data_IF_068099474503
#
_entry.id   IF_068099474503
#
_cell.length_a   1.000
_cell.length_b   1.000
_cell.length_c   1.000
_cell.angle_alpha   90.00
_cell.angle_beta   90.00
_cell.angle_gamma   90.00
#
_symmetry.space_group_name_H-M   'P 1'
#
loop_
_entity.id
_entity.type
_entity.pdbx_description
1 polymer ?
#
# COMPACT_ATOMS: atom_id res chain seq x y z
N UNK A 1 -12.61 -0.72 13.17
CA UNK A 1 -14.18 -0.49 12.73
C UNK A 1 -15.34 -2.24 13.52
N UNK A 2 -16.59 -1.38 13.14
CA UNK A 2 -17.22 -2.64 13.70
C UNK A 2 -18.14 -3.23 12.71
N UNK A 3 -17.65 -3.06 11.33
CA UNK A 3 -17.92 -3.59 10.35
C UNK A 3 -17.17 -4.66 9.43
N UNK A 4 -17.41 -4.84 8.11
CA UNK A 4 -16.74 -5.42 7.51
C UNK A 4 -16.49 -4.93 5.71
N UNK A 5 -15.00 -4.14 6.15
CA UNK A 5 -15.28 -3.50 4.76
C UNK A 5 -14.04 -4.34 3.58
N UNK A 6 -14.03 -5.48 3.46
CA UNK A 6 -13.83 -6.49 2.70
C UNK A 6 -15.03 -6.54 1.39
N UNK A 7 -14.61 -6.79 0.40
CA UNK A 7 -15.38 -7.56 -0.71
C UNK A 7 -16.81 -7.84 -0.34
N UNK A 8 -16.70 -9.20 0.45
CA UNK A 8 -17.82 -9.85 1.22
C UNK A 8 -18.48 -9.06 1.85
N UNK A 9 -18.17 -7.82 2.44
CA UNK A 9 -19.33 -7.04 3.13
C UNK A 9 -20.25 -5.97 2.26
N UNK A 10 -19.67 -6.05 0.78
CA UNK A 10 -20.47 -5.86 -0.13
C UNK A 10 -21.85 -6.75 -0.39
N UNK A 11 -21.90 -7.91 -0.25
CA UNK A 11 -22.79 -9.16 -0.58
C UNK A 11 -23.90 -9.00 0.78
N UNK A 12 -23.46 -8.97 1.72
CA UNK A 12 -24.06 -8.77 3.00
C UNK A 12 -24.71 -7.54 3.16
N UNK A 13 -24.38 -6.47 3.01
CA UNK A 13 -24.37 -5.06 3.11
C UNK A 13 -25.72 -4.49 2.14
N UNK A 14 -25.38 -5.39 1.17
CA UNK A 14 -26.28 -4.63 -0.15
C UNK A 14 -27.49 -5.80 -0.50
N UNK A 15 -27.41 -7.11 -0.33
CA UNK A 15 -28.26 -8.32 -0.98
C UNK A 15 -27.63 -8.88 -1.76
N UNK A 16 -26.90 -8.13 -2.73
CA UNK A 16 -25.96 -8.55 -3.72
C UNK A 16 -25.67 -10.43 -3.55
N UNK A 17 -25.55 -11.18 -4.46
CA UNK A 17 -25.87 -12.77 -4.38
C UNK A 17 -24.19 -12.92 -4.51
N UNK A 18 -22.88 -13.36 -4.01
CA UNK A 18 -21.77 -13.40 -4.68
C UNK A 18 -21.30 -13.43 -5.82
N UNK A 19 -21.95 -14.43 -6.27
CA UNK A 19 -21.54 -14.25 -7.54
C UNK A 19 -21.61 -13.87 -8.62
N UNK A 20 -22.47 -12.32 -8.10
CA UNK A 20 -22.97 -11.23 -9.12
C UNK A 20 -21.87 -10.21 -9.08
N UNK A 21 -20.74 -10.29 -8.18
CA UNK A 21 -18.90 -9.82 -7.63
C UNK A 21 -18.43 -9.94 -9.11
N UNK A 22 -18.54 -9.09 -10.17
CA UNK A 22 -17.23 -9.71 -11.40
C UNK A 22 -15.95 -8.77 -10.67
N UNK A 23 -15.61 -7.36 -10.63
CA UNK A 23 -14.52 -7.24 -10.51
C UNK A 23 -14.13 -6.63 -9.51
N UNK A 24 -13.17 -6.90 -8.31
CA UNK A 24 -12.99 -5.97 -7.29
C UNK A 24 -11.34 -5.32 -7.03
N UNK A 25 -11.66 -3.96 -7.10
CA UNK A 25 -10.53 -3.03 -7.16
C UNK A 25 -9.82 -2.87 -5.88
N UNK A 26 -8.96 -3.28 -5.71
CA UNK A 26 -8.11 -2.94 -4.10
C UNK A 26 -7.43 -1.91 -4.35
N UNK A 27 -7.28 -0.52 -3.63
CA UNK A 27 -7.17 0.46 -3.11
C UNK A 27 -6.22 0.26 -2.61
N UNK A 28 -4.87 0.50 -2.80
CA UNK A 28 -3.92 0.78 -1.83
C UNK A 28 -2.26 1.94 -1.96
N UNK A 29 -2.10 2.49 -1.29
CA UNK A 29 -1.31 3.32 -1.70
C UNK A 29 0.31 3.08 -1.59
N UNK A 30 1.00 3.60 -2.00
CA UNK A 30 2.70 3.49 -2.23
C UNK A 30 3.41 3.17 -1.48
N UNK A 31 2.75 3.65 0.27
CA UNK A 31 3.72 3.16 1.30
C UNK A 31 2.54 2.98 2.19
N UNK A 32 2.73 2.81 3.65
CA UNK A 32 1.71 2.29 4.78
C UNK A 32 1.24 3.42 5.53
N UNK A 33 0.00 3.75 5.71
CA UNK A 33 -0.40 4.81 7.15
C UNK A 33 -1.17 4.34 7.60
N UNK A 34 -1.13 4.66 9.11
CA UNK A 34 -2.31 4.24 10.05
C UNK A 34 -2.58 5.56 11.02
N UNK A 35 -3.99 5.52 11.17
CA UNK A 35 -4.45 6.07 12.67
C UNK A 35 -4.85 5.67 13.83
N UNK A 36 -4.34 6.02 14.85
CA UNK A 36 -5.20 5.47 16.13
C UNK A 36 -3.70 4.10 16.52
N UNK A 37 -4.16 3.41 17.34
CA UNK A 37 -2.66 2.72 18.17
C UNK A 37 -2.97 1.61 17.58
N UNK A 38 -2.20 0.50 17.89
CA UNK A 38 -1.81 -0.92 17.44
C UNK A 38 -0.41 -1.02 16.72
N UNK A 39 -0.20 -2.00 16.31
CA UNK A 39 0.77 -2.91 15.90
C UNK A 39 0.85 -1.99 14.59
N UNK A 40 2.01 -1.82 14.12
CA UNK A 40 2.28 -1.23 12.49
C UNK A 40 3.93 -1.82 12.26
N UNK A 41 4.43 -2.82 11.80
CA UNK A 41 5.30 -3.80 11.82
C UNK A 41 6.30 -2.85 11.16
N UNK A 42 5.40 -1.99 9.91
CA UNK A 42 6.56 -1.19 8.88
C UNK A 42 6.51 0.63 9.17
N UNK A 43 6.27 0.90 10.31
CA UNK A 43 6.42 2.24 11.22
C UNK A 43 8.04 2.60 11.00
N UNK A 44 7.82 3.94 10.61
CA UNK A 44 9.02 4.61 10.69
C UNK A 44 8.42 5.77 11.70
N UNK A 45 10.03 5.97 12.72
CA UNK A 45 9.86 7.12 13.71
C UNK A 45 11.19 7.97 13.52
N UNK A 46 11.47 7.73 12.47
CA UNK A 46 12.46 8.43 11.83
C UNK A 46 12.39 9.37 10.78
N UNK A 47 13.47 10.55 10.56
CA UNK A 47 12.96 11.74 9.53
C UNK A 47 12.38 10.88 7.91
N UNK A 48 12.31 9.87 7.61
CA UNK A 48 11.67 9.13 6.27
C UNK A 48 10.32 9.10 6.33
N UNK A 49 10.09 8.65 7.87
CA UNK A 49 8.59 8.40 8.19
C UNK A 49 7.69 9.68 8.58
N UNK A 50 8.52 11.09 8.44
CA UNK A 50 8.31 12.32 8.83
C UNK A 50 8.00 12.81 7.59
N UNK A 51 8.92 12.64 6.71
CA UNK A 51 9.17 12.98 4.94
C UNK A 51 7.90 12.58 4.45
N UNK A 52 7.55 11.53 4.29
CA UNK A 52 6.04 10.22 4.06
C UNK A 52 4.47 11.14 4.12
N UNK A 53 5.17 11.61 5.62
CA UNK A 53 3.86 11.78 5.95
C UNK A 53 3.40 13.55 5.35
N UNK A 54 4.77 14.24 5.31
CA UNK A 54 4.19 16.06 4.76
C UNK A 54 4.48 15.57 3.38
N UNK A 55 4.83 15.36 2.72
CA UNK A 55 4.77 15.20 1.54
C UNK A 55 3.32 14.47 1.01
N UNK A 56 3.26 13.56 1.80
CA UNK A 56 1.53 12.78 1.47
C UNK A 56 0.47 13.21 1.62
N UNK A 57 0.86 14.60 2.47
CA UNK A 57 -0.49 15.07 3.55
C UNK A 57 -0.88 14.38 4.61
N UNK A 58 -0.37 13.81 4.89
CA UNK A 58 -1.09 12.38 6.14
C UNK A 58 -1.37 12.95 7.01
N UNK A 59 -2.47 13.90 7.48
CA UNK A 59 -2.95 14.75 8.42
C UNK A 59 -5.14 14.28 8.85
N UNK A 60 -4.80 13.97 9.87
CA UNK A 60 -6.28 14.04 10.27
C UNK A 60 -7.52 15.47 9.05
N UNK A 61 -8.11 15.36 9.03
CA UNK A 61 -8.66 16.44 7.68
C UNK A 61 -9.50 17.25 8.84
N UNK A 62 -9.95 16.82 9.89
CA UNK A 62 -10.80 18.07 10.92
C UNK A 62 -9.90 18.19 11.90
N UNK A 63 -9.27 17.16 12.26
CA UNK A 63 -8.07 17.24 13.89
C UNK A 63 -6.50 17.83 13.83
N UNK A 64 -6.12 17.69 12.27
CA UNK A 64 -4.48 17.91 11.98
C UNK A 64 -4.00 17.00 12.71
N UNK A 65 -4.07 15.84 13.33
CA UNK A 65 -3.07 14.79 13.62
C UNK A 65 -2.43 14.35 13.03
N UNK A 66 -1.41 14.08 12.89
CA UNK A 66 -0.56 13.19 12.10
C UNK A 66 -1.25 11.84 12.16
N UNK A 67 -1.01 11.79 11.19
CA UNK A 67 -0.96 10.01 11.07
C UNK A 67 0.50 9.01 11.04
N UNK A 68 0.66 7.67 11.50
CA UNK A 68 1.70 6.95 11.38
C UNK A 68 2.43 6.75 9.90
N UNK A 69 3.44 6.86 9.84
CA UNK A 69 3.49 6.19 7.94
C UNK A 69 4.70 5.28 8.38
N UNK A 70 4.92 4.73 7.02
CA UNK A 70 5.79 3.43 7.16
C UNK A 70 6.37 2.87 5.75
N UNK A 71 7.05 2.05 5.41
CA UNK A 71 7.00 1.52 4.06
C UNK A 71 6.21 0.45 3.48
N UNK A 72 5.48 0.24 2.05
CA UNK A 72 4.93 -0.80 1.84
C UNK A 72 5.22 -1.96 2.28
N UNK A 73 3.69 -2.79 2.84
CA UNK A 73 4.15 -4.04 3.40
C UNK A 73 3.49 -4.47 2.69
N UNK A 74 3.88 -6.00 1.67
CA UNK A 74 3.33 -7.10 1.33
C UNK A 74 2.90 -8.31 2.03
N UNK A 75 3.32 -8.77 3.26
CA UNK A 75 2.56 -9.59 3.82
C UNK A 75 1.35 -8.87 3.97
N UNK A 76 1.21 -7.67 4.48
CA UNK A 76 -0.62 -6.86 5.20
C UNK A 76 -1.15 -6.71 3.17
N UNK A 77 -0.66 -6.33 2.69
CA UNK A 77 -0.92 -6.66 1.32
C UNK A 77 -2.09 -8.12 0.65
N UNK A 78 -1.03 -8.75 0.70
CA UNK A 78 -0.85 -9.75 0.23
C UNK A 78 -2.48 -10.49 1.06
N UNK A 79 -2.51 -10.53 2.26
CA UNK A 79 -3.23 -10.76 2.83
C UNK A 79 -4.72 -10.14 2.53
N UNK A 80 -4.83 -8.71 2.54
CA UNK A 80 -5.49 -7.74 2.17
C UNK A 80 -6.38 -8.20 0.89
N UNK A 81 -5.42 -9.09 -0.31
CA UNK A 81 -5.80 -9.04 -1.53
C UNK A 81 -6.42 -10.39 -1.84
N UNK A 82 -6.11 -11.25 -1.08
CA UNK A 82 -6.25 -12.44 -0.76
C UNK A 82 -7.81 -12.53 0.10
N UNK A 83 -7.99 -11.67 0.86
CA UNK A 83 -9.56 -12.08 1.69
C UNK A 83 -10.59 -11.21 0.87
N UNK A 84 -9.76 -10.65 0.19
CA UNK A 84 -11.15 -9.54 -0.44
C UNK A 84 -10.98 -10.54 -1.54
N UNK A 85 -10.64 -11.28 -2.46
CA UNK A 85 -10.94 -11.37 -3.83
C UNK A 85 -10.48 -10.69 -4.74
N UNK A 86 -9.18 -9.62 -4.93
CA UNK A 86 -8.75 -8.31 -5.56
C UNK A 86 -8.32 -8.77 -6.88
N UNK A 87 -8.99 -8.47 -8.07
CA UNK A 87 -8.74 -8.92 -9.00
C UNK A 87 -8.03 -7.73 -9.92
N UNK A 88 -7.81 -6.71 -9.35
CA UNK A 88 -6.93 -5.35 -10.04
C UNK A 88 -6.55 -4.63 -8.92
N UNK A 89 -5.31 -4.00 -8.80
CA UNK A 89 -4.74 -2.48 -8.09
C UNK A 89 -5.05 -1.70 -8.66
N UNK A 90 -5.42 -0.88 -8.02
CA UNK A 90 -4.97 0.91 -8.22
C UNK A 90 -4.10 1.20 -6.65
N UNK A 91 -2.52 1.58 -7.22
CA UNK A 91 -1.78 2.34 -6.51
C UNK A 91 -1.65 3.84 -6.64
N UNK A 92 -1.73 3.97 -5.22
CA UNK A 92 -1.95 5.52 -5.33
C UNK A 92 -0.72 6.30 -4.32
N UNK A 93 -0.88 7.68 -4.47
CA UNK A 93 -0.18 8.18 -4.07
C UNK A 93 1.74 7.68 -3.85
N UNK A 94 1.82 7.57 -5.59
CA UNK A 94 3.17 7.49 -6.24
C UNK A 94 3.94 7.84 -5.92
N UNK A 95 3.44 9.46 -6.37
CA UNK A 95 3.97 10.81 -6.52
C UNK A 95 4.78 10.99 -5.44
N UNK A 96 4.58 10.74 -4.19
CA UNK A 96 5.32 10.39 -2.77
C UNK A 96 6.89 10.40 -2.62
N UNK A 97 6.89 8.91 -3.06
CA UNK A 97 7.99 8.23 -3.72
C UNK A 97 9.11 8.87 -4.70
N UNK A 98 8.44 9.90 -5.49
CA UNK A 98 9.17 10.42 -6.08
C UNK A 98 10.23 11.11 -5.85
N UNK A 99 10.11 11.32 -4.35
CA UNK A 99 11.48 12.69 -3.41
C UNK A 99 12.49 11.51 -2.73
N UNK A 100 12.64 10.23 -3.13
CA UNK A 100 13.18 9.22 -2.14
C UNK A 100 14.79 8.77 -3.49
N UNK A 101 15.76 8.27 -2.73
CA UNK A 101 16.96 7.80 -3.66
C UNK A 101 16.84 6.10 -3.67
N UNK A 102 16.20 5.71 -2.48
CA UNK A 102 15.88 4.58 -1.55
C UNK A 102 14.68 3.92 -1.52
N UNK A 103 13.63 3.13 -1.37
CA UNK A 103 12.24 2.92 -1.50
C UNK A 103 12.60 1.62 -0.84
N UNK A 104 12.01 0.80 0.41
CA UNK A 104 12.08 -0.13 1.42
C UNK A 104 10.71 -0.25 1.02
N UNK A 105 10.78 -2.08 0.66
CA UNK A 105 9.36 -2.87 0.80
C UNK A 105 9.66 -4.12 1.77
N UNK A 106 8.47 -3.79 2.43
CA UNK A 106 8.68 -5.13 3.28
C UNK A 106 8.05 -6.50 2.70
N UNK A 107 9.04 -7.49 2.82
CA UNK A 107 8.80 -8.90 1.55
C UNK A 107 8.08 -9.84 2.49
N UNK A 108 8.58 -9.79 4.07
CA UNK A 108 8.19 -11.09 4.98
C UNK A 108 8.48 -10.44 6.30
N UNK A 109 8.17 -11.34 7.36
CA UNK A 109 8.43 -11.13 8.75
C UNK A 109 9.19 -11.96 9.36
N UNK A 110 9.94 -11.58 10.43
CA UNK A 110 10.65 -11.62 11.50
C UNK A 110 9.68 -11.81 12.83
N UNK A 111 9.22 -13.52 12.81
CA UNK A 111 8.51 -13.62 14.29
C UNK A 111 9.21 -14.82 15.10
N UNK A 112 10.07 -14.16 16.34
CA UNK A 112 10.50 -15.30 17.00
C UNK A 112 11.40 -15.90 16.66
N UNK A 113 12.32 -15.61 15.78
CA UNK A 113 13.50 -15.94 14.95
C UNK A 113 12.90 -16.62 13.46
N UNK A 114 11.84 -17.47 13.41
CA UNK A 114 10.87 -17.68 12.45
C UNK A 114 10.44 -16.89 10.87
N UNK A 115 11.06 -17.04 9.93
CA UNK A 115 10.49 -15.71 9.05
C UNK A 115 9.52 -16.70 8.09
N UNK A 116 8.19 -15.72 8.30
CA UNK A 116 7.22 -15.98 7.92
C UNK A 116 6.38 -15.38 6.67
N UNK A 117 5.73 -15.63 5.94
CA UNK A 117 5.36 -14.93 4.91
C UNK A 117 3.77 -14.63 5.12
N UNK A 118 2.95 -15.29 5.74
CA UNK A 118 1.59 -14.86 5.90
C UNK A 118 1.39 -13.61 7.40
N UNK A 119 0.24 -13.24 7.38
CA UNK A 119 -0.47 -12.08 8.25
C UNK A 119 -0.93 -12.26 9.80
N UNK A 120 0.12 -12.37 10.70
CA UNK A 120 -0.39 -12.78 12.04
C UNK A 120 -1.52 -12.03 12.20
N UNK A 121 -2.87 -13.22 12.81
CA UNK A 121 -3.88 -12.65 12.98
C UNK A 121 -4.12 -12.38 14.38
N UNK A 122 -2.96 -13.29 15.17
CA UNK A 122 -3.09 -12.19 16.62
C UNK A 122 -2.19 -11.21 16.82
N UNK A 123 -2.50 -9.83 17.23
CA UNK A 123 -2.39 -8.68 18.09
C UNK A 123 -0.63 -8.67 18.57
N UNK A 124 -0.99 -9.80 19.32
CA UNK A 124 0.39 -9.97 20.35
C UNK A 124 1.52 -10.78 19.41
N UNK A 125 1.33 -11.06 18.23
CA UNK A 125 1.90 -11.78 17.39
C UNK A 125 2.74 -10.63 16.37
N UNK A 126 1.47 -9.94 16.05
CA UNK A 126 1.81 -8.96 15.26
C UNK A 126 2.83 -7.93 15.28
N UNK A 127 2.77 -7.86 16.97
CA UNK A 127 3.22 -6.28 17.39
C UNK A 127 4.86 -6.98 18.24
N UNK A 128 5.03 -8.15 17.95
CA UNK A 128 6.82 -8.87 17.97
C UNK A 128 6.96 -8.75 16.37
N UNK A 129 6.62 -8.89 15.59
CA UNK A 129 6.95 -9.29 14.23
C UNK A 129 8.28 -7.87 13.86
N UNK A 130 9.05 -8.09 13.19
CA UNK A 130 10.18 -7.27 13.18
C UNK A 130 10.33 -7.38 11.41
N UNK A 131 10.14 -6.32 10.55
CA UNK A 131 9.99 -6.44 9.10
C UNK A 131 11.25 -6.65 8.63
N UNK A 132 11.19 -7.63 7.06
CA UNK A 132 12.49 -7.74 6.49
C UNK A 132 12.24 -7.19 4.94
N UNK A 133 12.70 -6.11 5.31
CA UNK A 133 13.22 -5.14 3.45
C UNK A 133 13.78 -5.62 2.80
N UNK A 134 13.13 -5.58 1.43
CA UNK A 134 13.63 -5.29 -0.03
C UNK A 134 14.16 -3.86 -0.18
N UNK A 135 15.46 -3.15 -0.57
CA UNK A 135 15.89 -2.23 -1.21
C UNK A 135 15.48 -2.26 -2.16
N UNK A 136 15.27 -1.36 -3.22
CA UNK A 136 14.32 -1.03 -4.75
C UNK A 136 15.32 0.56 -4.49
N UNK A 137 15.97 0.52 -5.66
CA UNK A 137 16.17 2.27 -6.23
C UNK A 137 14.91 2.65 -6.22
N UNK A 138 15.15 3.81 -5.40
CA UNK A 138 14.18 4.79 -6.11
C UNK A 138 14.48 6.14 -7.44
N UNK A 139 13.83 6.93 -7.29
CA UNK A 139 14.11 7.83 -8.88
C UNK A 139 14.14 9.17 -8.87
N UNK A 140 13.98 10.21 -7.54
CA UNK A 140 14.80 11.60 -7.69
C UNK A 140 13.84 12.07 -8.55
N UNK A 141 12.21 11.80 -8.99
CA UNK A 141 12.11 12.69 -10.54
C UNK A 141 10.45 12.52 -10.40
N UNK A 142 10.20 13.69 -11.23
CA UNK A 142 8.31 13.72 -10.89
C UNK A 142 7.70 12.97 -11.79
N UNK A 143 6.96 11.98 -11.77
CA UNK A 143 5.91 11.31 -12.56
C UNK A 143 4.41 11.86 -13.08
N UNK A 144 4.31 13.31 -12.21
CA UNK A 144 3.05 13.92 -12.23
C UNK A 144 2.63 14.22 -13.76
N UNK A 145 3.64 14.37 -14.94
CA UNK A 145 2.97 14.24 -15.97
C UNK A 145 2.69 13.06 -16.98
N UNK A 146 3.13 12.08 -16.19
CA UNK A 146 3.33 10.86 -17.21
C UNK A 146 1.70 10.75 -17.24
N UNK A 147 0.81 10.24 -19.19
CA UNK A 147 0.03 9.93 -19.35
C UNK A 147 -0.10 8.11 -19.56
N UNK A 148 0.99 7.59 -19.95
CA UNK A 148 1.26 6.40 -20.20
C UNK A 148 2.27 6.04 -18.61
N UNK A 149 2.21 4.34 -19.02
CA UNK A 149 3.17 3.36 -17.67
C UNK A 149 4.20 3.62 -18.61
N UNK A 150 4.33 3.56 -19.61
CA UNK A 150 5.82 3.93 -20.38
C UNK A 150 6.39 5.25 -20.71
N UNK A 151 5.78 6.50 -20.34
CA UNK A 151 6.32 7.90 -20.32
C UNK A 151 6.70 7.78 -18.12
N UNK A 152 6.37 6.93 -17.76
CA UNK A 152 6.95 7.09 -16.13
C UNK A 152 8.09 6.83 -15.81
N UNK A 153 8.84 7.21 -15.28
CA UNK A 153 10.61 7.03 -14.89
C UNK A 153 10.59 5.49 -14.47
N UNK A 154 11.98 4.60 -15.14
CA UNK A 154 12.33 3.55 -15.14
C UNK A 154 11.86 2.56 -14.11
N UNK A 155 12.55 3.28 -12.86
CA UNK A 155 12.31 2.87 -11.61
C UNK A 155 11.34 2.46 -10.83
N UNK A 156 10.66 3.53 -11.08
CA UNK A 156 9.00 3.98 -10.99
C UNK A 156 7.99 2.34 -11.25
N UNK A 157 8.25 2.29 -12.37
CA UNK A 157 7.65 1.06 -13.25
C UNK A 157 8.30 -0.28 -12.91
N UNK A 158 9.82 -0.23 -12.81
CA UNK A 158 10.43 -1.49 -12.05
C UNK A 158 9.52 -1.70 -10.09
N UNK A 159 9.25 -0.61 -9.72
CA UNK A 159 8.52 -0.88 -8.00
C UNK A 159 7.24 -1.59 -8.71
N UNK A 160 6.73 -0.88 -9.65
CA UNK A 160 5.17 -1.44 -9.98
C UNK A 160 5.17 -2.56 -10.09
N UNK A 161 6.09 -3.35 -11.14
CA UNK A 161 6.01 -4.28 -11.68
C UNK A 161 6.82 -5.46 -10.68
N UNK A 162 7.39 -4.99 -9.69
CA UNK A 162 7.92 -5.87 -8.57
C UNK A 162 6.54 -6.18 -7.83
N UNK A 163 5.55 -5.42 -7.40
CA UNK A 163 4.47 -5.48 -6.67
C UNK A 163 3.62 -6.04 -7.45
N UNK A 164 3.55 -5.65 -8.62
CA UNK A 164 2.80 -7.16 -9.70
C UNK A 164 3.09 -8.70 -9.49
N UNK A 165 4.68 -8.88 -9.79
CA UNK A 165 5.15 -9.94 -9.23
C UNK A 165 5.05 -10.66 -7.80
N UNK A 166 5.30 -9.63 -6.64
CA UNK A 166 4.71 -10.03 -5.49
C UNK A 166 3.76 -10.35 -4.91
N UNK A 167 2.30 -10.02 -5.58
CA UNK A 167 1.07 -9.98 -5.09
C UNK A 167 0.38 -10.86 -6.13
N UNK A 168 0.79 -11.54 -7.48
CA UNK A 168 -0.19 -11.92 -8.28
C UNK A 168 -1.16 -11.35 -9.41
N UNK A 169 -1.44 -9.93 -8.70
CA UNK A 169 -2.42 -8.83 -9.01
C UNK A 169 -1.98 -7.60 -9.82
N UNK A 170 -2.88 -7.45 -11.07
CA UNK A 170 -2.28 -6.47 -11.51
C UNK A 170 -2.58 -5.18 -11.16
N UNK A 171 -1.55 -3.91 -11.53
CA UNK A 171 -1.81 -3.11 -11.40
C UNK A 171 -2.36 -2.04 -12.00
N UNK A 172 -3.94 -1.68 -12.54
CA UNK A 172 -4.26 -0.80 -13.41
C UNK A 172 -4.53 0.91 -13.49
N UNK A 173 -4.32 0.84 -11.96
CA UNK A 173 -4.46 2.76 -11.81
C UNK A 173 -3.41 2.63 -10.83
N UNK A 174 -2.47 4.15 -11.55
CA UNK A 174 -1.75 4.55 -10.97
C UNK A 174 -1.41 5.93 -10.73
N UNK A 175 -2.06 6.36 -9.30
CA UNK A 175 -2.05 8.05 -9.20
C UNK A 175 -0.64 8.46 -8.49
N UNK A 176 -0.34 9.35 -10.02
CA UNK A 176 0.87 10.45 -9.68
C UNK A 176 0.31 11.64 -9.51
N UNK A 177 -0.63 12.01 -8.80
CA UNK A 177 -0.89 13.50 -8.04
C UNK A 177 -2.19 12.91 -7.65
N UNK A 178 -2.93 14.57 -6.44
CA UNK A 178 -3.68 14.15 -5.65
C UNK A 178 -5.00 14.62 -6.92
N UNK A 179 -4.68 15.05 -7.99
CA UNK A 179 -5.70 15.24 -9.05
C UNK A 179 -6.25 14.50 -9.96
N UNK A 180 -7.49 14.68 -10.48
CA UNK A 180 -8.50 13.18 -10.49
C UNK A 180 -8.02 13.10 -12.16
N UNK A 181 -7.26 13.80 -12.64
CA UNK A 181 -6.90 13.74 -14.31
C UNK A 181 -5.31 13.04 -14.08
N UNK A 182 -4.68 13.00 -12.66
CA UNK A 182 -3.28 12.43 -12.40
C UNK A 182 -3.57 10.95 -11.78
N UNK A 183 -4.09 10.37 -13.19
CA UNK A 183 -4.11 9.10 -12.37
C UNK A 183 -3.71 8.01 -13.91
N UNK A 184 -2.76 7.39 -14.37
CA UNK A 184 -2.63 6.87 -15.24
C UNK A 184 -3.27 5.31 -15.61
N UNK A 185 -3.60 4.69 -16.29
CA UNK A 185 -3.80 3.60 -16.55
C UNK A 185 -3.13 2.53 -17.46
N UNK A 186 -2.94 1.60 -16.87
CA UNK A 186 -1.99 0.26 -17.42
C UNK A 186 -2.88 -0.62 -18.15
#
# INVERSE_FOLDING_TARGET
>A
TSSNPTSGGACTGSGVAPNHIGKVIGVCKAYMTRVGNGAFPTELEDETGEKLGEIGHEFGATTGRKRRCGWLDLVALRYSLTISGVTELALTKLDVLDHFDEIKVCTSYMLDGKEIFDFPSENQNLSRVQPVYKSLKGWMASNSKAKSFEEMHPNAQAYINFLEEATGVPVTFISVGPGRDETVFK
#
